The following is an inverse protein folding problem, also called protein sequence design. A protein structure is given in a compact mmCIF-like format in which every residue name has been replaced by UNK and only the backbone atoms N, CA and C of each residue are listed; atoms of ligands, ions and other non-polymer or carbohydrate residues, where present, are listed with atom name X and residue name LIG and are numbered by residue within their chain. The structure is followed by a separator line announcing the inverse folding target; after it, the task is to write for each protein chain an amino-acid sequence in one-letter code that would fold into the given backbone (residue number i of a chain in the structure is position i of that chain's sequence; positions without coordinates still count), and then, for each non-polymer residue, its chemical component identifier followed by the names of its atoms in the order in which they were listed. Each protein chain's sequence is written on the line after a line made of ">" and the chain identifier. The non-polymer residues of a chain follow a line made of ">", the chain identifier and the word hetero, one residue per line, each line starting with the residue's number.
data_IF_819274936209
#
_entry.id   IF_819274936209
#
_cell.length_a   1.000
_cell.length_b   1.000
_cell.length_c   1.000
_cell.angle_alpha   90.00
_cell.angle_beta   90.00
_cell.angle_gamma   90.00
#
_symmetry.space_group_name_H-M   'P 1'
#
loop_
_entity.id
_entity.type
_entity.pdbx_description
1 polymer ?
#
# COMPACT_ATOMS: atom_id res chain seq x y z
N UNK A 1 62.51 -33.71 -6.59
CA UNK A 1 63.00 -32.19 -6.77
C UNK A 1 62.05 -31.71 -8.30
N UNK A 2 61.85 -32.28 -9.51
CA UNK A 2 60.86 -32.21 -10.22
C UNK A 2 59.24 -31.72 -9.57
N UNK A 3 58.86 -32.90 -8.69
CA UNK A 3 57.65 -33.20 -8.50
C UNK A 3 57.49 -32.05 -7.59
N UNK A 4 58.08 -31.79 -6.61
CA UNK A 4 57.79 -30.60 -5.68
C UNK A 4 57.69 -29.48 -6.49
N UNK A 5 58.27 -28.88 -7.58
CA UNK A 5 58.65 -27.81 -8.24
C UNK A 5 56.99 -27.88 -8.79
N UNK A 6 56.37 -29.14 -9.54
CA UNK A 6 55.02 -28.96 -10.39
C UNK A 6 54.30 -28.57 -9.30
N UNK A 7 53.91 -29.33 -7.89
CA UNK A 7 52.83 -28.98 -6.67
C UNK A 7 52.99 -27.53 -6.61
N UNK A 8 54.30 -26.90 -6.64
CA UNK A 8 54.46 -25.16 -5.91
C UNK A 8 54.40 -24.82 -7.43
N UNK A 9 54.22 -24.47 -8.43
CA UNK A 9 53.34 -24.55 -9.56
C UNK A 9 52.29 -24.12 -9.49
N UNK A 10 51.71 -25.41 -9.38
CA UNK A 10 50.05 -25.50 -9.67
C UNK A 10 49.72 -24.45 -8.13
N UNK A 11 50.02 -24.57 -6.94
CA UNK A 11 49.95 -24.32 -5.74
C UNK A 11 49.60 -21.78 -6.01
N UNK A 12 50.78 -21.91 -6.66
CA UNK A 12 51.19 -20.00 -6.90
C UNK A 12 50.25 -19.85 -8.00
N UNK A 13 49.67 -21.19 -9.08
CA UNK A 13 48.27 -20.54 -10.05
C UNK A 13 47.47 -20.22 -9.39
N UNK A 14 47.21 -21.25 -8.08
CA UNK A 14 46.18 -21.39 -8.07
C UNK A 14 45.43 -20.44 -6.68
N UNK A 15 46.77 -19.99 -6.26
CA UNK A 15 46.36 -18.74 -5.49
C UNK A 15 46.27 -17.30 -6.02
N UNK A 16 46.69 -16.94 -7.38
CA UNK A 16 46.79 -15.97 -8.28
C UNK A 16 45.46 -16.11 -8.86
N UNK A 17 45.06 -17.42 -8.99
CA UNK A 17 43.68 -17.21 -9.92
C UNK A 17 42.28 -17.17 -8.58
N UNK A 18 42.06 -17.21 -7.36
CA UNK A 18 41.72 -17.23 -5.99
C UNK A 18 41.86 -16.09 -5.81
N UNK A 19 43.11 -15.04 -5.84
CA UNK A 19 43.00 -13.69 -5.64
C UNK A 19 42.00 -12.62 -6.26
N UNK A 20 42.46 -13.05 -7.52
CA UNK A 20 41.38 -12.39 -8.90
C UNK A 20 39.92 -12.31 -8.34
N UNK A 21 39.81 -13.66 -8.40
CA UNK A 21 38.35 -13.86 -8.25
C UNK A 21 37.49 -13.68 -6.72
N UNK A 22 38.53 -13.43 -5.80
CA UNK A 22 38.46 -12.41 -4.28
C UNK A 22 37.79 -11.35 -4.53
N UNK A 23 38.89 -10.63 -5.17
CA UNK A 23 39.16 -9.21 -5.57
C UNK A 23 38.11 -8.64 -6.21
N UNK A 24 37.21 -9.53 -7.65
CA UNK A 24 35.63 -9.62 -8.41
C UNK A 24 34.94 -9.27 -7.39
N UNK A 25 34.79 -10.80 -6.87
CA UNK A 25 33.49 -10.46 -6.07
C UNK A 25 33.94 -9.51 -4.41
N UNK A 26 34.81 -8.62 -4.35
CA UNK A 26 34.41 -7.32 -3.05
C UNK A 26 34.47 -6.40 -3.73
N UNK A 27 34.62 -6.29 -5.12
CA UNK A 27 34.36 -5.10 -5.99
C UNK A 27 32.87 -5.01 -5.89
N UNK A 28 32.12 -6.18 -6.32
CA UNK A 28 30.95 -6.41 -6.58
C UNK A 28 30.12 -6.24 -5.19
N UNK A 29 30.37 -7.09 -4.11
CA UNK A 29 30.42 -6.72 -2.94
C UNK A 29 30.13 -4.92 -2.26
N UNK A 30 31.08 -4.00 -2.81
CA UNK A 30 31.15 -2.80 -2.46
C UNK A 30 30.05 -2.03 -3.12
N UNK A 31 29.80 -2.34 -4.79
CA UNK A 31 28.83 -1.95 -5.48
C UNK A 31 27.47 -2.00 -5.04
N UNK A 32 26.62 -3.47 -4.85
CA UNK A 32 25.97 -3.75 -4.09
C UNK A 32 25.40 -3.21 -2.57
N UNK A 33 26.79 -3.10 -1.75
CA UNK A 33 26.24 -2.37 -0.50
C UNK A 33 25.79 -0.98 -0.69
N UNK A 34 26.65 -0.34 -1.26
CA UNK A 34 26.74 1.41 -2.04
C UNK A 34 24.81 1.21 -2.60
N UNK A 35 24.35 0.27 -3.83
CA UNK A 35 23.17 0.54 -4.56
C UNK A 35 22.31 0.40 -3.49
N UNK A 36 22.13 -0.90 -2.48
CA UNK A 36 21.45 -1.10 -1.05
C UNK A 36 21.22 0.01 -0.34
N UNK A 37 21.67 0.68 -0.29
CA UNK A 37 21.84 2.35 0.70
C UNK A 37 21.36 3.00 -0.09
N UNK A 38 21.45 3.17 -1.44
CA UNK A 38 20.74 4.29 -2.32
C UNK A 38 19.22 3.70 -2.36
N UNK A 39 18.92 2.82 -2.22
CA UNK A 39 17.36 2.05 -2.64
C UNK A 39 16.60 1.98 -1.71
N UNK A 40 17.22 2.38 -0.40
CA UNK A 40 16.48 2.37 0.90
C UNK A 40 16.42 3.60 1.03
N UNK A 41 17.36 4.61 0.84
CA UNK A 41 17.06 6.00 0.84
C UNK A 41 15.84 6.26 -0.34
N UNK A 42 15.80 5.97 -1.22
CA UNK A 42 14.73 6.29 -2.29
C UNK A 42 13.41 5.51 -2.18
N UNK A 43 13.35 4.19 -0.92
CA UNK A 43 12.47 3.86 -0.71
C UNK A 43 11.91 4.58 0.25
N UNK A 44 12.56 4.80 0.97
CA UNK A 44 12.11 6.01 2.46
C UNK A 44 11.59 6.90 1.70
N UNK A 45 12.21 7.68 0.83
CA UNK A 45 11.15 9.18 0.23
C UNK A 45 9.92 9.33 -0.17
N UNK A 46 10.12 7.56 -1.04
CA UNK A 46 8.62 7.27 -1.71
C UNK A 46 8.13 7.08 -0.62
N UNK A 47 8.11 6.03 0.50
CA UNK A 47 6.84 5.59 1.58
C UNK A 47 6.75 7.36 2.19
N UNK A 48 7.09 7.95 2.58
CA UNK A 48 7.32 9.26 2.82
C UNK A 48 5.86 10.28 2.36
N UNK A 49 6.21 10.28 0.63
CA UNK A 49 5.43 10.62 -0.27
C UNK A 49 4.63 10.21 -0.42
N UNK A 50 4.42 8.87 -0.13
CA UNK A 50 2.58 8.10 -0.13
C UNK A 50 2.08 8.05 1.19
N UNK A 51 2.67 8.65 2.50
CA UNK A 51 2.20 8.98 3.83
C UNK A 51 1.93 10.70 3.29
N UNK A 52 2.19 11.45 2.55
CA UNK A 52 1.63 12.64 2.57
C UNK A 52 0.11 12.54 2.00
N UNK A 53 0.54 11.66 0.77
CA UNK A 53 -0.67 11.61 -0.43
C UNK A 53 -2.12 11.06 0.31
N UNK A 54 -1.83 9.83 1.20
CA UNK A 54 -2.74 9.21 1.82
C UNK A 54 -3.12 10.13 2.75
N UNK A 55 -2.49 10.86 2.97
CA UNK A 55 -3.32 11.95 4.63
C UNK A 55 -4.46 13.21 3.94
N UNK A 56 -3.76 13.45 2.89
CA UNK A 56 -4.41 14.68 1.77
C UNK A 56 -5.46 14.20 1.27
N UNK A 57 -5.51 12.90 1.05
CA UNK A 57 -6.98 12.15 0.20
C UNK A 57 -7.44 11.74 1.41
N UNK A 58 -7.02 11.77 2.76
CA UNK A 58 -8.29 11.44 3.60
C UNK A 58 -8.84 12.57 4.11
N UNK A 59 -7.74 13.92 4.10
CA UNK A 59 -8.49 14.78 4.70
C UNK A 59 -9.26 15.38 3.66
N UNK A 60 -9.64 15.03 1.98
CA UNK A 60 -10.36 15.76 1.34
C UNK A 60 -11.54 14.78 1.09
N UNK A 61 -11.20 13.20 1.82
CA UNK A 61 -12.97 12.62 1.95
C UNK A 61 -13.65 12.60 3.10
N UNK A 62 -12.80 13.12 3.92
CA UNK A 62 -13.15 13.70 5.77
C UNK A 62 -13.95 14.98 4.77
N UNK A 63 -13.53 16.28 4.08
CA UNK A 63 -13.73 17.29 4.00
C UNK A 63 -15.32 17.25 3.03
N UNK A 64 -15.25 16.15 2.48
CA UNK A 64 -16.37 15.80 1.53
C UNK A 64 -17.56 15.37 1.92
N UNK A 65 -17.41 14.37 3.13
CA UNK A 65 -18.50 13.77 3.86
C UNK A 65 -19.23 14.85 4.70
N UNK A 66 -18.35 15.92 5.33
CA UNK A 66 -18.59 16.48 6.28
C UNK A 66 -19.37 17.39 5.34
N UNK A 67 -19.09 17.73 4.12
CA UNK A 67 -20.29 19.06 3.48
C UNK A 67 -21.34 17.93 3.16
N UNK A 68 -21.22 16.73 2.19
CA UNK A 68 -22.53 15.89 2.25
C UNK A 68 -23.59 15.42 3.60
N UNK A 69 -22.93 15.08 4.32
CA UNK A 69 -23.78 15.33 6.12
C UNK A 69 -24.53 16.71 5.90
N UNK A 70 -23.79 17.73 6.11
CA UNK A 70 -24.36 19.13 6.04
C UNK A 70 -25.58 19.62 4.87
N UNK A 71 -25.32 18.62 3.77
CA UNK A 71 -26.16 18.58 3.06
C UNK A 71 -27.42 18.05 3.08
N UNK A 72 -27.46 17.54 4.21
CA UNK A 72 -28.66 16.19 4.56
C UNK A 72 -28.38 15.19 3.79
N UNK A 73 -27.75 14.88 3.66
CA UNK A 73 -27.17 13.16 3.02
C UNK A 73 -27.82 11.98 4.21
N UNK A 74 -27.99 10.91 3.81
CA UNK A 74 -28.31 9.39 4.77
C UNK A 74 -27.79 9.33 5.71
N UNK A 75 -27.82 9.49 7.14
CA UNK A 75 -27.37 9.78 8.53
C UNK A 75 -26.75 7.89 8.49
N UNK A 76 -27.36 7.19 7.27
CA UNK A 76 -27.19 5.44 7.54
C UNK A 76 -25.93 5.58 6.70
N UNK A 77 -25.59 6.12 5.78
CA UNK A 77 -24.59 6.57 4.44
C UNK A 77 -23.16 6.91 5.19
N UNK A 78 -23.58 7.69 5.96
CA UNK A 78 -22.72 8.98 6.64
C UNK A 78 -21.87 7.99 7.99
N UNK A 79 -22.71 7.46 8.42
CA UNK A 79 -22.41 6.65 10.06
C UNK A 79 -21.41 4.94 9.10
N UNK A 80 -21.59 4.48 8.34
CA UNK A 80 -21.35 3.24 7.28
C UNK A 80 -20.24 3.60 6.75
N UNK A 81 -20.10 4.89 6.35
CA UNK A 81 -18.53 5.26 5.47
C UNK A 81 -17.62 6.25 6.39
N UNK A 82 -18.06 6.34 7.21
CA UNK A 82 -17.20 7.33 8.73
C UNK A 82 -15.93 6.95 8.61
N UNK A 83 -16.10 5.28 9.51
CA UNK A 83 -15.11 4.60 9.82
C UNK A 83 -14.15 4.06 8.64
N UNK A 84 -14.77 3.98 7.49
CA UNK A 84 -13.79 3.89 6.09
C UNK A 84 -12.78 5.12 6.24
N UNK A 85 -13.44 6.22 5.79
CA UNK A 85 -12.74 7.84 5.51
C UNK A 85 -11.75 7.62 6.89
N UNK A 86 -12.59 7.70 7.85
CA UNK A 86 -11.33 8.53 9.47
C UNK A 86 -10.24 7.32 9.26
N UNK A 87 -10.44 5.82 8.42
CA UNK A 87 -9.06 4.97 8.45
C UNK A 87 -8.46 5.11 7.19
N UNK A 88 -8.60 5.95 6.12
CA UNK A 88 -8.40 6.03 5.19
C UNK A 88 -6.70 6.24 4.84
N UNK A 89 -5.89 6.74 5.35
CA UNK A 89 -4.15 6.82 5.37
C UNK A 89 -4.10 4.99 5.80
N UNK A 90 -4.58 4.46 6.60
CA UNK A 90 -4.28 3.31 7.45
C UNK A 90 -4.49 2.38 6.49
N UNK A 91 -5.54 2.56 5.65
CA UNK A 91 -5.75 1.50 4.87
C UNK A 91 -5.24 1.60 3.27
N UNK A 92 -4.61 2.76 2.89
CA UNK A 92 -4.10 3.17 1.75
C UNK A 92 -2.32 2.74 2.35
N UNK A 93 -1.98 2.95 3.37
CA UNK A 93 -0.59 2.43 3.54
C UNK A 93 -0.45 0.80 3.87
N UNK A 94 -1.66 0.12 4.18
CA UNK A 94 -1.48 -1.28 3.95
C UNK A 94 -1.87 -1.94 2.44
N UNK A 95 -2.41 -1.06 1.80
CA UNK A 95 -2.89 -1.25 0.24
C UNK A 95 -1.50 -1.25 -0.79
N UNK A 96 -1.13 -0.34 0.07
CA UNK A 96 0.85 -0.05 -0.79
C UNK A 96 1.35 -1.16 -0.83
N UNK A 97 1.66 -1.82 0.79
CA UNK A 97 2.12 -2.98 0.79
C UNK A 97 2.35 -4.49 0.24
N UNK A 98 0.99 -4.54 -0.32
CA UNK A 98 0.47 -5.83 -1.39
C UNK A 98 -0.79 -5.81 -1.07
N UNK A 99 -1.18 -6.29 -2.60
CA UNK A 99 -2.60 -6.99 -3.06
C UNK A 99 -3.18 -7.79 -1.91
N UNK A 100 -4.36 -7.56 -1.25
CA UNK A 100 -5.20 -8.31 -0.18
C UNK A 100 -5.43 -7.82 0.98
N UNK A 101 -4.60 -7.06 1.02
CA UNK A 101 -4.55 -6.10 2.76
C UNK A 101 -5.36 -5.30 2.61
N UNK A 102 -6.15 -4.52 2.02
CA UNK A 102 -7.10 -3.39 1.87
C UNK A 102 -8.19 -3.97 2.71
N UNK A 103 -9.02 -5.00 2.78
CA UNK A 103 -10.34 -5.51 3.11
C UNK A 103 -10.07 -5.88 4.62
N UNK A 104 -8.53 -6.67 4.70
CA UNK A 104 -8.06 -7.29 6.34
C UNK A 104 -7.92 -5.69 7.25
N UNK A 105 -7.16 -4.95 6.52
CA UNK A 105 -6.90 -3.18 7.88
C UNK A 105 -8.53 -2.72 7.53
N UNK A 106 -9.08 -2.55 6.62
CA UNK A 106 -10.67 -1.90 6.88
C UNK A 106 -11.52 -2.83 7.37
N UNK A 107 -11.53 -4.27 7.64
CA UNK A 107 -11.98 -4.86 8.49
C UNK A 107 -11.54 -4.77 9.77
N UNK A 108 -10.64 -4.83 10.43
CA UNK A 108 -9.36 -4.17 11.82
C UNK A 108 -10.13 -2.77 12.00
N UNK A 109 -9.83 -2.15 11.05
CA UNK A 109 -10.05 -0.88 11.52
C UNK A 109 -12.03 -0.73 12.20
N UNK A 110 -13.18 -1.35 11.04
CA UNK A 110 -14.40 -1.16 11.74
C UNK A 110 -14.35 -1.89 12.78
N UNK A 111 -14.15 -3.01 13.06
CA UNK A 111 -14.42 -4.32 14.52
C UNK A 111 -13.64 -3.11 15.27
N UNK A 112 -12.62 -2.62 15.46
CA UNK A 112 -12.31 -1.90 16.51
C UNK A 112 -12.93 -0.51 16.90
N UNK A 113 -13.60 -0.16 16.04
CA UNK A 113 -15.17 0.80 15.99
C UNK A 113 -15.93 0.59 17.20
N UNK A 114 -16.87 -0.65 15.85
CA UNK A 114 -17.65 -1.72 16.89
C UNK A 114 -17.77 -3.08 16.27
N UNK A 115 -17.92 -4.13 16.86
CA UNK A 115 -18.05 -5.36 16.42
C UNK A 115 -19.41 -5.30 15.73
N UNK A 116 -18.79 -6.56 14.57
CA UNK A 116 -19.85 -6.40 13.51
C UNK A 116 -19.97 -5.30 12.48
N UNK A 117 -19.68 -3.97 12.83
CA UNK A 117 -19.90 -3.22 11.66
C UNK A 117 -19.05 -3.18 10.76
N UNK A 118 -17.96 -4.03 10.09
CA UNK A 118 -17.32 -4.26 8.91
C UNK A 118 -18.60 -4.87 8.14
N UNK A 119 -19.50 -6.20 8.64
CA UNK A 119 -20.53 -6.74 7.92
C UNK A 119 -21.46 -5.90 7.30
N UNK A 120 -21.76 -4.75 8.35
CA UNK A 120 -23.20 -3.82 8.26
C UNK A 120 -22.57 -2.92 6.75
N UNK A 121 -21.02 -2.83 6.88
CA UNK A 121 -20.61 -1.72 5.58
C UNK A 121 -20.45 -2.73 4.36
N UNK A 122 -19.86 -3.91 4.26
CA UNK A 122 -20.12 -4.68 3.11
C UNK A 122 -21.11 -5.19 2.86
N UNK A 123 -22.46 -5.43 3.46
CA UNK A 123 -23.41 -5.25 3.26
C UNK A 123 -23.98 -4.39 2.47
N UNK A 124 -24.28 -2.82 2.94
CA UNK A 124 -24.10 -2.30 2.12
C UNK A 124 -23.83 -1.73 0.93
N UNK A 125 -22.05 -2.03 0.95
CA UNK A 125 -21.74 -2.05 -0.24
C UNK A 125 -22.54 -2.98 -1.20
N UNK A 126 -22.67 -3.93 -0.78
CA UNK A 126 -23.21 -4.99 -1.98
C UNK A 126 -24.75 -4.37 -2.24
N UNK A 127 -25.42 -3.43 -1.64
CA UNK A 127 -26.55 -3.09 -2.37
C UNK A 127 -26.88 -1.56 -3.68
N UNK A 128 -25.05 -1.27 -3.29
CA UNK A 128 -24.64 -0.21 -4.46
C UNK A 128 -24.31 -0.84 -5.97
N UNK A 129 -24.27 0.26 -6.53
CA UNK A 129 -23.99 -0.03 -8.41
C UNK A 129 -22.66 -0.98 -8.58
N UNK A 130 -22.85 -1.86 -9.50
CA UNK A 130 -22.24 -2.80 -9.82
C UNK A 130 -20.74 -2.44 -10.34
N UNK A 131 -20.13 -0.99 -10.55
CA UNK A 131 -18.53 -0.41 -10.30
C UNK A 131 -18.49 -0.23 -9.18
N UNK A 132 -19.44 0.15 -7.96
CA UNK A 132 -18.85 0.23 -6.94
C UNK A 132 -18.71 -0.84 -5.92
N UNK A 133 -18.99 -1.50 -6.30
CA UNK A 133 -19.15 -3.33 -5.48
C UNK A 133 -17.77 -3.90 -6.61
N UNK A 134 -17.33 -3.62 -7.81
CA UNK A 134 -16.17 -3.81 -8.51
C UNK A 134 -14.77 -3.40 -7.46
N UNK A 135 -15.09 -2.26 -7.87
CA UNK A 135 -14.00 -1.57 -7.09
C UNK A 135 -13.19 -1.69 -5.82
N UNK A 136 -14.41 -2.09 -5.08
CA UNK A 136 -14.16 -2.62 -4.00
C UNK A 136 -13.85 -4.34 -3.41
N UNK A 137 -14.16 -4.93 -4.62
CA UNK A 137 -13.56 -6.38 -4.66
C UNK A 137 -12.06 -6.78 -5.03
N UNK A 138 -11.79 -5.11 -5.89
CA UNK A 138 -10.09 -5.41 -6.37
C UNK A 138 -9.41 -5.29 -5.47
N UNK A 139 -9.56 -4.85 -4.02
CA UNK A 139 -8.46 -5.47 -2.74
C UNK A 139 -6.83 -5.06 -2.61
N UNK A 140 -6.82 -3.63 -3.50
CA UNK A 140 -5.45 -3.35 -3.82
C UNK A 140 -5.66 -1.78 -3.86
N UNK A 141 -4.40 -0.93 -4.25
CA UNK A 141 -4.48 0.74 -3.65
C UNK A 141 -5.46 0.81 -4.95
N UNK A 142 -5.33 0.40 -6.23
CA UNK A 142 -5.92 1.33 -7.53
C UNK A 142 -7.59 0.85 -7.27
N UNK A 143 -8.03 -0.53 -6.57
CA UNK A 143 -9.44 -0.74 -5.98
C UNK A 143 -9.94 0.43 -4.55
N UNK A 144 -9.00 0.71 -4.11
CA UNK A 144 -9.24 1.83 -2.82
C UNK A 144 -9.19 3.16 -3.50
N UNK A 145 -8.61 3.26 -4.13
CA UNK A 145 -8.90 4.69 -4.73
C UNK A 145 -10.09 5.06 -5.30
N UNK A 146 -10.15 4.06 -6.48
CA UNK A 146 -11.63 4.31 -7.37
C UNK A 146 -12.76 3.87 -6.52
N UNK A 147 -12.84 2.76 -5.55
CA UNK A 147 -13.83 2.93 -5.07
C UNK A 147 -14.31 4.03 -3.74
N UNK A 148 -13.07 4.49 -3.00
CA UNK A 148 -13.09 6.00 -2.82
C UNK A 148 -14.09 7.29 -3.32
N UNK A 149 -13.46 7.10 -4.24
CA UNK A 149 -14.13 8.31 -5.37
C UNK A 149 -15.63 7.86 -5.71
N UNK A 150 -15.42 7.02 -6.07
CA UNK A 150 -16.83 6.28 -6.15
C UNK A 150 -18.22 6.49 -5.54
N UNK A 151 -17.90 5.85 -4.14
CA UNK A 151 -18.58 6.13 -2.59
C UNK A 151 -18.74 7.69 -2.68
N UNK A 152 -17.85 8.31 -2.81
CA UNK A 152 -17.95 10.25 -2.88
C UNK A 152 -19.17 10.44 -3.87
N UNK A 153 -19.04 10.34 -5.33
CA UNK A 153 -19.75 10.24 -5.85
C UNK A 153 -21.02 10.28 -5.73
N UNK A 154 -21.61 8.88 -5.87
CA UNK A 154 -22.59 8.42 -5.16
C UNK A 154 -23.11 9.10 -4.02
N UNK A 155 -22.79 9.25 -3.17
CA UNK A 155 -23.16 9.96 -1.81
C UNK A 155 -23.75 11.29 -2.34
N UNK A 156 -22.88 12.17 -3.31
CA UNK A 156 -23.05 13.68 -3.66
C UNK A 156 -24.43 13.33 -4.45
N UNK A 157 -24.23 12.47 -5.71
CA UNK A 157 -25.59 12.33 -6.87
C UNK A 157 -26.79 11.73 -6.13
N UNK A 158 -26.81 11.46 -4.96
CA UNK A 158 -28.12 11.25 -4.24
C UNK A 158 -28.78 12.28 -3.51
N UNK A 159 -27.65 13.32 -3.31
CA UNK A 159 -27.44 14.32 -2.73
C UNK A 159 -28.73 15.11 -3.61
N UNK A 160 -28.34 15.72 -4.77
CA UNK A 160 -28.87 16.34 -6.21
C UNK A 160 -30.41 15.77 -6.73
N UNK A 161 -30.39 14.24 -6.18
CA UNK A 161 -31.90 13.76 -6.63
C UNK A 161 -32.93 13.93 -5.63
N UNK A 162 -32.62 14.34 -4.12
CA UNK A 162 -33.21 14.33 -3.26
C UNK A 162 -33.41 16.07 -3.00
N UNK A 163 -32.80 17.47 -3.52
CA UNK A 163 -33.47 18.43 -3.68
C UNK A 163 -33.82 18.63 -4.80
#
# INVERSE_FOLDING_TARGET
>A
MIVILCIAGIFIAASIYFYFKAEGLHQQLLTTRKELKNNKKESKILVESFAIIARKSEESLKHRLKVAKDAGASSEVIEVFGPFVNNYSSIFAASVKGNGEMHKVTQKCYETYQKGSFRRFTGYVGTLDSHIKRAWSTNSLSGLIAFSEAMVFHIESTLEKAS
#
